data_IF_318916353076
#
_entry.id   IF_318916353076
#
_cell.length_a   1.000
_cell.length_b   1.000
_cell.length_c   1.000
_cell.angle_alpha   90.00
_cell.angle_beta   90.00
_cell.angle_gamma   90.00
#
_symmetry.space_group_name_H-M   'P 1'
#
loop_
_entity.id
_entity.type
_entity.pdbx_description
1 polymer ?
#
# COMPACT_ATOMS: atom_id res chain seq x y z
N UNK A 1 6.77 4.14 -5.57
CA UNK A 1 7.60 3.86 -4.87
C UNK A 1 8.19 3.27 -6.10
N UNK A 2 10.01 3.69 -6.09
CA UNK A 2 10.88 2.38 -6.86
C UNK A 2 11.54 0.98 -6.26
N UNK A 3 10.82 0.13 -6.48
CA UNK A 3 11.30 -1.03 -5.71
C UNK A 3 12.67 -1.48 -5.80
N UNK A 4 13.52 -0.93 -6.49
CA UNK A 4 15.22 -1.55 -6.30
C UNK A 4 15.70 -0.06 -5.22
N UNK A 5 15.14 0.87 -5.13
CA UNK A 5 15.58 1.74 -3.87
C UNK A 5 14.77 1.46 -2.88
N UNK A 6 13.84 0.60 -2.65
CA UNK A 6 13.30 0.15 -1.24
C UNK A 6 14.63 -1.08 -1.07
N UNK A 7 14.71 -2.09 -1.74
CA UNK A 7 15.52 -2.79 -1.62
C UNK A 7 16.75 -2.35 -0.88
N UNK A 8 17.48 -1.50 -1.77
CA UNK A 8 18.42 -0.57 -1.02
C UNK A 8 18.45 0.25 0.45
N UNK A 9 17.39 0.43 0.25
CA UNK A 9 17.41 1.05 1.94
C UNK A 9 16.49 -0.23 2.91
N UNK A 10 15.95 -1.10 2.56
CA UNK A 10 16.17 -1.99 3.38
C UNK A 10 17.44 -2.85 3.93
N UNK A 11 18.47 -3.35 3.06
CA UNK A 11 19.84 -3.77 3.02
C UNK A 11 20.53 -2.54 4.22
N UNK A 12 20.67 -1.36 3.54
CA UNK A 12 21.42 -0.63 4.31
C UNK A 12 20.76 -0.17 5.70
N UNK A 13 19.34 -0.47 6.45
CA UNK A 13 19.23 -0.17 7.54
C UNK A 13 19.46 -1.67 8.44
N UNK A 14 19.63 -3.00 7.19
CA UNK A 14 20.35 -4.07 8.53
C UNK A 14 21.28 -3.82 8.04
N UNK A 15 22.34 -3.04 7.33
CA UNK A 15 23.66 -3.26 7.49
C UNK A 15 24.23 -2.08 9.02
N UNK A 16 23.05 -1.39 9.12
CA UNK A 16 23.32 -0.43 10.53
C UNK A 16 23.09 -1.15 11.96
N UNK A 17 22.68 -2.83 11.66
CA UNK A 17 22.33 -3.19 12.99
C UNK A 17 20.80 -2.94 13.11
N UNK A 18 19.75 -2.42 12.68
CA UNK A 18 18.56 -2.05 12.79
C UNK A 18 17.90 -2.99 11.86
N UNK A 19 16.34 -3.31 12.62
CA UNK A 19 15.54 -3.99 12.25
C UNK A 19 14.63 -3.39 11.49
N UNK A 20 14.65 -3.68 9.94
CA UNK A 20 13.36 -2.87 9.11
C UNK A 20 12.18 -4.22 9.41
N UNK A 21 10.78 -3.44 9.30
CA UNK A 21 9.81 -4.47 10.12
C UNK A 21 8.17 -3.66 9.38
N UNK A 22 8.32 -2.82 8.51
CA UNK A 22 7.17 -2.29 7.78
C UNK A 22 7.64 -1.63 6.50
N UNK A 23 7.29 -1.89 5.52
CA UNK A 23 6.17 -0.71 4.43
C UNK A 23 5.07 -0.24 4.23
N UNK A 24 5.11 0.87 4.15
CA UNK A 24 3.46 1.57 3.69
C UNK A 24 3.77 2.13 2.08
N UNK A 25 3.11 0.59 1.11
CA UNK A 25 2.76 1.15 -0.45
C UNK A 25 1.53 2.71 0.36
N UNK A 26 1.25 3.10 -0.96
CA UNK A 26 0.17 4.40 -1.20
C UNK A 26 -0.58 3.77 -2.65
N UNK A 27 -1.53 4.02 -2.67
CA UNK A 27 -2.85 4.11 -4.20
C UNK A 27 -3.32 5.22 -3.63
N UNK A 28 -3.06 6.34 -4.30
CA UNK A 28 -3.19 7.45 -4.73
C UNK A 28 -3.00 8.46 -3.58
N UNK A 29 -1.86 8.78 -3.59
CA UNK A 29 -0.81 9.91 -3.20
C UNK A 29 -1.65 11.43 -3.20
N UNK A 30 -1.83 11.87 -2.03
CA UNK A 30 -2.66 13.14 -1.73
C UNK A 30 -2.21 14.55 -2.78
N UNK A 31 -0.90 14.59 -3.46
CA UNK A 31 -0.72 16.04 -4.14
C UNK A 31 -1.44 15.13 -5.93
N UNK A 32 -0.15 13.95 -6.03
CA UNK A 32 -0.22 14.08 -7.05
C UNK A 32 -1.20 12.80 -7.97
N UNK A 33 -2.03 11.89 -6.99
CA UNK A 33 -3.02 10.58 -7.38
C UNK A 33 -2.17 9.67 -7.59
N UNK A 34 -0.50 9.47 -7.22
CA UNK A 34 -0.08 8.45 -7.58
C UNK A 34 -0.18 7.31 -7.06
N UNK A 35 0.31 5.81 -8.11
CA UNK A 35 0.06 4.64 -7.33
C UNK A 35 1.13 3.70 -7.02
N UNK A 36 1.30 3.47 -6.22
CA UNK A 36 2.58 2.67 -6.12
C UNK A 36 2.43 1.18 -6.91
N UNK A 37 3.35 0.73 -7.44
CA UNK A 37 3.09 -1.04 -7.99
C UNK A 37 3.80 -2.20 -6.68
N UNK A 38 1.75 -2.09 -6.31
CA UNK A 38 1.69 -3.52 -5.28
C UNK A 38 2.51 -4.45 -5.26
N UNK A 39 2.28 -5.01 -7.01
CA UNK A 39 2.91 -6.35 -6.83
C UNK A 39 4.21 -6.45 -6.66
N UNK A 40 5.05 -5.54 -6.91
CA UNK A 40 6.79 -5.33 -7.17
C UNK A 40 7.08 -5.03 -5.30
N UNK A 41 6.36 -4.38 -5.22
CA UNK A 41 6.60 -4.01 -3.32
C UNK A 41 5.94 -5.48 -2.63
N UNK A 42 5.05 -6.04 -2.78
CA UNK A 42 5.01 -7.14 -2.38
C UNK A 42 6.28 -8.48 -2.56
N UNK A 43 6.67 -8.57 -3.60
CA UNK A 43 7.79 -9.41 -4.21
C UNK A 43 8.90 -8.91 -3.05
N UNK A 44 9.30 -7.56 -2.76
CA UNK A 44 10.49 -7.11 -1.50
C UNK A 44 9.98 -7.54 -0.52
N UNK A 45 8.65 -7.68 -0.36
CA UNK A 45 8.24 -7.46 1.27
C UNK A 45 8.26 -8.78 1.07
N UNK A 46 8.28 -9.78 0.56
CA UNK A 46 7.71 -11.36 1.09
C UNK A 46 9.43 -11.65 0.75
N UNK A 47 10.02 -11.67 0.20
CA UNK A 47 11.97 -11.73 0.12
C UNK A 47 12.23 -11.50 1.75
N UNK A 48 12.26 -10.37 2.41
CA UNK A 48 12.49 -9.95 3.25
C UNK A 48 11.75 -9.98 4.88
N UNK A 49 10.39 -10.60 4.32
CA UNK A 49 9.75 -10.30 5.47
C UNK A 49 9.06 -9.45 6.03
N UNK A 50 9.02 -8.27 5.49
CA UNK A 50 8.41 -7.41 6.10
C UNK A 50 6.86 -7.38 6.07
N UNK A 51 6.17 -6.32 7.08
CA UNK A 51 4.74 -5.99 6.62
C UNK A 51 4.39 -5.23 5.43
N UNK A 52 4.16 -5.16 4.76
CA UNK A 52 3.05 -4.71 4.08
C UNK A 52 1.82 -4.08 3.56
N UNK A 53 2.08 -2.71 4.29
CA UNK A 53 0.31 -2.18 3.98
C UNK A 53 0.51 -1.23 2.87
N UNK A 54 -1.02 -1.39 2.13
CA UNK A 54 -1.25 -0.34 1.49
C UNK A 54 -2.46 1.26 2.13
N UNK A 55 -1.73 2.11 2.00
CA UNK A 55 -2.47 3.41 2.35
C UNK A 55 -3.03 3.28 0.94
N UNK A 56 -4.46 3.13 1.06
CA UNK A 56 -5.37 3.36 -0.30
C UNK A 56 -6.56 4.46 0.42
N UNK A 57 -5.97 5.18 1.00
CA UNK A 57 -7.51 5.83 1.43
C UNK A 57 -7.65 7.34 0.64
N UNK A 58 -7.04 7.70 -0.09
CA UNK A 58 -7.73 8.22 -1.07
C UNK A 58 -8.17 7.54 -2.47
N UNK A 59 -7.14 6.69 -3.06
CA UNK A 59 -7.24 5.61 -4.41
C UNK A 59 -8.24 4.72 -4.17
N UNK A 60 -8.51 4.23 -3.14
CA UNK A 60 -9.35 2.11 -2.90
C UNK A 60 -10.50 2.22 -3.37
N UNK A 61 -11.14 3.60 -3.60
CA UNK A 61 -12.83 3.72 -4.67
C UNK A 61 -12.16 2.87 -5.78
N UNK A 62 -10.98 3.04 -6.39
CA UNK A 62 -11.05 1.75 -7.51
C UNK A 62 -11.34 1.15 -7.67
N UNK A 63 -11.11 -0.03 -6.76
CA UNK A 63 -11.55 -0.82 -7.04
C UNK A 63 -12.98 -1.82 -7.23
N UNK A 64 -13.71 -0.48 -7.04
CA UNK A 64 -14.60 -0.80 -7.54
C UNK A 64 -15.36 -0.25 -9.31
N UNK A 65 -13.95 0.73 -10.06
CA UNK A 65 -14.28 0.98 -11.36
C UNK A 65 -13.85 -0.04 -12.07
N UNK A 66 -14.94 -0.10 -13.19
CA UNK A 66 -14.20 -1.48 -13.86
C UNK A 66 -13.07 -0.87 -14.59
N UNK A 67 -13.10 0.18 -15.43
CA UNK A 67 -12.11 0.64 -15.96
C UNK A 67 -10.48 1.24 -15.06
N UNK A 68 -10.30 1.12 -13.69
CA UNK A 68 -9.41 1.36 -12.97
C UNK A 68 -9.25 0.64 -11.58
N UNK A 69 -9.88 -0.14 -12.11
CA UNK A 69 -9.45 -0.95 -10.48
C UNK A 69 -8.16 -2.16 -10.93
N UNK A 70 -7.36 -2.06 -11.81
CA UNK A 70 -6.04 -2.92 -12.54
C UNK A 70 -4.89 -1.42 -11.50
N UNK A 71 -5.33 -0.69 -11.33
CA UNK A 71 -4.56 0.22 -10.49
C UNK A 71 -4.11 -0.77 -9.07
N UNK A 72 -5.05 -1.20 -8.62
CA UNK A 72 -4.74 -2.07 -6.93
C UNK A 72 -4.82 -3.39 -6.90
N UNK A 73 -4.28 -3.81 -8.63
CA UNK A 73 -3.69 -5.39 -9.04
C UNK A 73 -2.70 -5.35 -7.56
N UNK A 74 -2.63 -6.73 -7.12
CA UNK A 74 -1.97 -7.04 -5.96
C UNK A 74 -2.19 -6.96 -4.30
N UNK A 75 -3.13 -5.84 -4.37
CA UNK A 75 -4.11 -5.81 -3.16
C UNK A 75 -4.43 -7.05 -2.72
N UNK A 76 -4.52 -8.12 -3.04
CA UNK A 76 -4.47 -9.53 -2.47
C UNK A 76 -3.35 -9.90 -1.16
N UNK A 77 -2.42 -9.57 -2.41
CA UNK A 77 -0.91 -9.54 -1.11
C UNK A 77 -1.06 -8.80 -0.15
N UNK A 78 -1.26 -8.15 0.32
CA UNK A 78 -1.26 -7.03 1.56
C UNK A 78 -1.38 -7.87 2.54
N UNK A 79 -0.81 -7.31 3.88
CA UNK A 79 -1.08 -7.60 5.39
C UNK A 79 -2.34 -6.78 5.72
N UNK A 80 -2.60 -5.50 5.49
CA UNK A 80 -3.26 -4.58 5.96
C UNK A 80 -3.53 -3.80 4.96
N UNK A 81 -5.27 -2.98 4.00
CA UNK A 81 -5.10 -1.64 3.88
C UNK A 81 -5.88 -1.10 4.66
N UNK A 82 -5.73 0.23 3.69
CA UNK A 82 -6.40 1.74 4.52
C UNK A 82 -7.45 2.19 3.75
N UNK A 83 -8.85 2.44 4.01
CA UNK A 83 -9.57 3.09 2.87
C UNK A 83 -10.83 4.07 3.68
N UNK A 84 -10.90 5.07 2.67
CA UNK A 84 -11.46 6.36 3.41
C UNK A 84 -12.72 6.88 2.28
N UNK A 85 -13.35 5.82 2.52
CA UNK A 85 -15.34 6.06 1.52
C UNK A 85 -15.48 7.64 1.67
N UNK A 86 -15.60 8.18 2.65
CA UNK A 86 -15.18 9.66 2.99
C UNK A 86 -14.98 10.36 1.92
N UNK A 87 -13.94 9.53 1.17
CA UNK A 87 -13.34 11.00 0.05
C UNK A 87 -13.71 10.82 -1.05
N UNK A 88 -13.35 9.65 -1.96
CA UNK A 88 -13.78 9.32 -3.28
C UNK A 88 -14.84 8.60 -3.29
N UNK A 89 -15.60 8.21 -2.37
CA UNK A 89 -16.49 7.22 -2.73
C UNK A 89 -17.99 7.96 -2.77
N UNK A 90 -17.92 9.55 -1.77
CA UNK A 90 -18.88 10.07 -1.49
C UNK A 90 -19.09 10.28 0.01
N UNK A 91 -18.85 9.06 0.66
CA UNK A 91 -19.31 8.41 2.08
C UNK A 91 -19.48 10.32 3.05
N UNK A 92 -20.68 10.51 3.77
CA UNK A 92 -20.73 11.10 5.10
C UNK A 92 -19.03 11.37 5.90
N UNK A 93 -18.29 12.59 5.86
CA UNK A 93 -17.38 12.52 7.37
C UNK A 93 -17.94 11.90 8.45
N UNK A 94 -17.07 11.31 9.63
CA UNK A 94 -15.99 10.57 9.09
C UNK A 94 -16.47 9.68 8.66
N UNK A 95 -15.63 8.31 7.76
CA UNK A 95 -15.81 7.16 7.30
C UNK A 95 -14.64 6.52 6.49
N UNK A 96 -13.98 5.81 7.80
CA UNK A 96 -12.22 5.43 7.43
C UNK A 96 -12.82 3.74 8.00
N UNK A 97 -11.81 3.01 7.14
CA UNK A 97 -11.97 1.58 7.08
C UNK A 97 -10.51 0.92 7.30
N UNK A 98 -9.85 0.20 8.55
CA UNK A 98 -8.64 -0.98 8.40
C UNK A 98 -9.03 -2.07 7.90
N UNK A 99 -8.75 -2.97 7.19
CA UNK A 99 -8.95 -3.83 6.58
C UNK A 99 -7.50 -4.68 7.12
N UNK A 100 -7.19 -5.83 7.63
CA UNK A 100 -6.06 -6.64 8.40
C UNK A 100 -6.76 -7.93 7.50
N UNK A 101 -5.61 -8.68 7.09
CA UNK A 101 -5.95 -9.73 6.01
C UNK A 101 -6.01 -11.02 7.12
N UNK A 102 -5.13 -11.04 8.17
CA UNK A 102 -4.78 -12.11 9.52
C UNK A 102 -5.73 -11.71 10.72
N UNK A 103 -6.65 -13.01 11.11
CA UNK A 103 -7.51 -13.03 11.93
C UNK A 103 -6.95 -12.78 13.36
#
# INVERSE_FOLDING_TARGET
MCPDALREAIERVKCEGRRPFFVNATAGTTVLGAFDDINKLADVCEETGLWLHLDACLGGTAILSKNHKSLLNGSERLNSLAWNPHKTLGAPLQCSILLVKEK
#
